data_IF_786793444267
#
_entry.id   IF_786793444267
#
_cell.length_a   1.000
_cell.length_b   1.000
_cell.length_c   1.000
_cell.angle_alpha   90.00
_cell.angle_beta   90.00
_cell.angle_gamma   90.00
#
_symmetry.space_group_name_H-M   'P 1'
#
loop_
_entity.id
_entity.type
_entity.pdbx_description
1 polymer ?
#
# COMPACT_ATOMS: atom_id res chain seq x y z
N UNK A 1 28.45 -16.29 2.07
CA UNK A 1 27.45 -15.70 1.33
C UNK A 1 27.59 -14.22 1.21
N UNK A 2 28.14 -13.21 0.23
CA UNK A 2 28.19 -12.10 0.47
C UNK A 2 26.88 -11.34 0.63
N UNK A 3 26.02 -11.02 1.54
CA UNK A 3 24.46 -10.58 1.27
C UNK A 3 24.71 -9.56 0.29
N UNK A 4 24.19 -9.50 -0.43
CA UNK A 4 24.07 -8.10 -2.21
C UNK A 4 23.17 -6.95 -1.09
N UNK A 5 24.04 -6.10 -1.13
CA UNK A 5 23.87 -4.21 -0.17
C UNK A 5 21.97 -4.08 -1.17
N UNK A 6 21.16 -3.98 -0.31
CA UNK A 6 19.71 -3.18 -0.74
C UNK A 6 20.02 -2.02 -1.34
N UNK A 7 21.25 -0.98 -0.79
CA UNK A 7 21.30 0.01 -1.75
C UNK A 7 22.14 0.45 -2.93
N UNK A 8 22.64 -1.03 -3.21
CA UNK A 8 23.24 -1.57 -4.57
C UNK A 8 21.88 -1.80 -5.19
N UNK A 9 20.74 -2.38 -5.28
CA UNK A 9 20.16 -3.08 -5.79
C UNK A 9 19.11 -1.78 -6.65
N UNK A 10 19.13 -0.64 -5.15
CA UNK A 10 18.42 1.05 -5.82
C UNK A 10 19.15 1.73 -6.58
N UNK A 11 20.55 1.58 -6.33
CA UNK A 11 21.40 2.80 -7.37
C UNK A 11 22.35 1.89 -8.98
N UNK A 12 21.41 0.26 -8.89
CA UNK A 12 22.34 -0.54 -10.13
C UNK A 12 21.74 -0.13 -11.39
N UNK A 13 22.85 0.53 -12.09
CA UNK A 13 22.26 0.59 -14.00
C UNK A 13 21.91 -0.88 -14.60
N UNK A 14 22.00 -1.62 -13.94
CA UNK A 14 21.81 -2.89 -14.72
C UNK A 14 20.45 -3.18 -14.06
N UNK A 15 19.51 -3.71 -15.05
CA UNK A 15 18.40 -3.52 -14.84
C UNK A 15 18.32 -4.73 -14.27
N UNK A 16 18.61 -6.04 -14.38
CA UNK A 16 18.60 -7.42 -13.94
C UNK A 16 18.76 -7.05 -12.23
N UNK A 17 20.16 -6.45 -11.80
CA UNK A 17 19.96 -6.52 -10.28
C UNK A 17 18.70 -5.15 -9.74
N UNK A 18 18.41 -4.16 -10.61
CA UNK A 18 17.58 -3.14 -10.31
C UNK A 18 16.08 -3.85 -9.97
N UNK A 19 15.70 -5.14 -10.83
CA UNK A 19 14.69 -5.92 -10.52
C UNK A 19 14.61 -7.19 -9.92
N UNK A 20 15.91 -7.31 -8.64
CA UNK A 20 15.96 -8.28 -7.82
C UNK A 20 14.71 -8.32 -6.85
N UNK A 21 14.13 -8.83 -5.96
CA UNK A 21 13.12 -9.27 -5.59
C UNK A 21 13.89 -8.66 -3.99
N UNK A 22 12.87 -7.73 -3.31
CA UNK A 22 13.49 -7.67 -2.09
C UNK A 22 12.68 -8.96 -1.12
N UNK A 23 11.71 -9.52 -1.69
CA UNK A 23 11.41 -10.87 -0.69
C UNK A 23 12.25 -11.63 -0.35
N UNK A 24 12.71 -11.92 -1.83
CA UNK A 24 14.14 -12.79 -2.11
C UNK A 24 15.23 -12.43 -1.08
N UNK A 25 15.69 -11.49 -0.94
CA UNK A 25 16.47 -10.50 -0.43
C UNK A 25 16.91 -10.55 0.20
N UNK A 26 15.53 -10.07 1.40
CA UNK A 26 15.30 -10.53 2.87
C UNK A 26 15.27 -11.28 3.67
N UNK A 27 14.41 -13.01 2.71
CA UNK A 27 14.01 -13.57 3.28
C UNK A 27 15.52 -14.44 3.87
N UNK A 28 15.15 -15.15 4.87
CA UNK A 28 16.12 -15.60 5.78
C UNK A 28 17.13 -14.64 6.76
N UNK A 29 17.36 -13.40 6.39
CA UNK A 29 17.95 -12.50 7.03
C UNK A 29 17.26 -12.53 8.49
N UNK A 30 18.50 -12.72 9.12
CA UNK A 30 18.57 -12.11 10.75
C UNK A 30 18.04 -10.64 10.91
N UNK A 31 17.22 -10.53 12.17
CA UNK A 31 17.30 -9.32 12.82
C UNK A 31 18.36 -8.12 12.29
N UNK A 32 19.15 -8.75 13.00
CA UNK A 32 20.49 -7.73 13.05
C UNK A 32 20.65 -7.36 11.35
N UNK A 33 20.60 -8.18 10.80
CA UNK A 33 20.86 -7.80 8.99
C UNK A 33 19.88 -6.83 8.94
N UNK A 34 18.88 -7.03 9.11
CA UNK A 34 17.94 -6.30 8.60
C UNK A 34 17.52 -5.04 9.28
N UNK A 35 18.14 -4.70 10.13
CA UNK A 35 18.22 -3.70 11.03
C UNK A 35 19.22 -3.11 10.08
N UNK A 36 20.60 -3.34 10.01
CA UNK A 36 21.54 -2.79 9.53
C UNK A 36 21.28 -2.65 7.69
N UNK A 37 20.41 -3.13 7.14
CA UNK A 37 20.02 -3.18 5.73
C UNK A 37 19.15 -1.84 5.86
N UNK A 38 18.31 -2.09 6.73
CA UNK A 38 17.26 -0.24 7.35
C UNK A 38 18.56 1.04 6.92
N UNK A 39 19.29 0.68 8.07
CA UNK A 39 20.50 1.75 8.43
C UNK A 39 20.69 2.53 7.41
N UNK A 40 21.42 1.72 6.45
CA UNK A 40 21.72 1.48 4.99
C UNK A 40 20.73 3.03 3.57
N UNK A 41 19.91 1.73 3.91
CA UNK A 41 18.33 2.67 3.20
C UNK A 41 18.40 3.71 3.65
N UNK A 42 17.92 4.23 4.95
CA UNK A 42 17.87 5.62 5.39
C UNK A 42 18.95 6.59 5.24
N UNK A 43 20.24 6.39 4.95
CA UNK A 43 21.34 7.20 4.58
C UNK A 43 21.49 7.37 3.57
N UNK A 44 20.83 6.53 2.35
CA UNK A 44 21.06 6.57 0.89
C UNK A 44 19.77 7.74 0.90
N UNK A 45 18.37 7.29 1.33
CA UNK A 45 17.27 7.99 1.69
C UNK A 45 17.29 9.03 1.89
N UNK A 46 18.15 9.84 2.70
CA UNK A 46 18.52 11.08 2.98
C UNK A 46 20.17 12.09 2.00
N UNK A 47 20.53 11.10 1.53
CA UNK A 47 22.18 11.53 0.91
C UNK A 47 21.62 11.99 -0.62
N UNK A 48 20.50 11.15 -1.09
CA UNK A 48 20.49 10.96 -2.28
C UNK A 48 19.86 11.98 -3.38
N UNK A 49 20.33 13.00 -3.93
CA UNK A 49 19.16 13.82 -4.94
C UNK A 49 18.03 13.24 -6.04
N UNK A 50 18.40 12.34 -6.03
CA UNK A 50 17.78 11.19 -6.98
C UNK A 50 16.09 10.87 -6.72
N UNK A 51 15.77 11.64 -6.98
CA UNK A 51 14.24 11.33 -6.12
C UNK A 51 13.59 9.82 -6.55
N UNK A 52 14.29 8.97 -7.65
CA UNK A 52 13.37 7.57 -7.49
C UNK A 52 14.84 6.81 -6.62
N UNK A 53 15.81 6.78 -6.39
CA UNK A 53 16.59 6.40 -5.04
C UNK A 53 15.52 6.51 -3.99
N UNK A 54 15.44 7.85 -3.49
CA UNK A 54 14.79 8.56 -2.25
C UNK A 54 13.69 7.96 -1.91
N UNK A 55 12.82 7.44 -3.05
CA UNK A 55 11.32 7.20 -2.89
C UNK A 55 11.25 5.72 -2.61
N UNK A 56 12.16 4.93 -3.44
CA UNK A 56 12.28 3.70 -3.68
C UNK A 56 12.98 3.18 -2.19
N UNK A 57 14.13 3.61 -1.58
CA UNK A 57 14.26 3.41 -0.50
C UNK A 57 13.34 3.61 0.76
N UNK A 58 12.65 4.86 0.62
CA UNK A 58 11.62 5.05 1.58
C UNK A 58 10.61 3.98 1.58
N UNK A 59 10.06 2.98 0.53
CA UNK A 59 9.28 2.07 0.51
C UNK A 59 9.99 0.63 0.54
N UNK A 60 11.36 0.39 0.45
CA UNK A 60 12.31 -1.06 1.00
C UNK A 60 12.12 -0.87 2.20
N UNK A 61 12.33 0.47 3.26
CA UNK A 61 11.90 0.75 4.37
C UNK A 61 11.02 0.24 5.00
N UNK A 62 9.89 0.92 4.64
CA UNK A 62 8.34 0.77 4.51
C UNK A 62 8.40 -0.82 4.35
N UNK A 63 8.32 -1.76 3.62
CA UNK A 63 8.64 -3.16 3.10
C UNK A 63 9.07 -3.62 4.32
N UNK A 64 10.42 -3.70 4.86
CA UNK A 64 11.12 -4.61 6.01
C UNK A 64 10.42 -3.92 7.21
N UNK A 65 10.09 -3.02 7.35
CA UNK A 65 9.55 -2.67 8.75
C UNK A 65 7.97 -3.33 9.15
N UNK A 66 7.25 -3.50 7.67
CA UNK A 66 6.33 -3.63 7.52
C UNK A 66 6.23 -5.32 7.76
N UNK A 67 6.85 -5.95 6.56
CA UNK A 67 6.63 -7.67 6.00
C UNK A 67 7.70 -8.09 6.86
N UNK A 68 8.83 -7.78 6.97
CA UNK A 68 9.93 -8.65 6.96
C UNK A 68 10.40 -8.67 8.68
N UNK A 69 10.60 -7.16 9.45
CA UNK A 69 11.27 -7.31 10.97
C UNK A 69 9.95 -8.05 11.56
N UNK A 70 8.53 -7.98 11.54
CA UNK A 70 8.12 -8.75 12.56
C UNK A 70 7.77 -9.87 12.41
N UNK A 71 8.75 -10.74 11.51
CA UNK A 71 8.73 -11.75 11.14
C UNK A 71 9.90 -12.45 11.96
N UNK A 72 10.62 -11.97 12.11
CA UNK A 72 11.98 -12.58 12.59
C UNK A 72 11.55 -12.99 14.73
N UNK A 73 12.22 -14.22 14.17
CA UNK A 73 11.75 -14.56 15.48
C UNK A 73 12.43 -14.01 17.27
N UNK A 74 13.52 -13.01 16.86
CA UNK A 74 14.31 -12.05 17.89
C UNK A 74 13.41 -10.63 18.11
N UNK A 75 12.77 -10.46 17.54
CA UNK A 75 11.86 -9.47 17.31
C UNK A 75 10.73 -9.07 18.39
N UNK A 76 10.71 -8.22 19.67
CA UNK A 76 9.77 -8.02 20.53
C UNK A 76 8.54 -7.90 20.28
N UNK A 77 7.36 -8.68 20.23
CA UNK A 77 5.85 -8.90 19.91
C UNK A 77 5.35 -6.95 20.63
N UNK A 78 5.80 -6.57 21.69
CA UNK A 78 5.19 -5.49 22.78
C UNK A 78 6.51 -4.15 22.14
N UNK A 79 5.77 -3.15 22.09
CA UNK A 79 6.80 -2.35 22.23
C UNK A 79 6.31 -0.58 22.57
N UNK A 80 6.64 -0.08 23.37
CA UNK A 80 5.64 1.36 23.12
C UNK A 80 6.15 2.53 22.23
N UNK A 81 5.12 3.12 21.72
CA UNK A 81 5.38 4.16 20.79
C UNK A 81 5.14 5.35 20.83
N UNK A 82 6.10 6.12 21.35
CA UNK A 82 6.85 7.55 21.80
C UNK A 82 5.47 8.22 21.43
N UNK A 83 4.23 8.90 22.43
CA UNK A 83 3.20 9.74 21.50
C UNK A 83 3.75 10.78 21.02
N UNK A 84 4.82 11.90 20.93
CA UNK A 84 4.98 12.45 20.26
C UNK A 84 5.26 12.34 18.76
N UNK A 85 6.27 11.29 18.94
CA UNK A 85 6.47 10.45 17.50
C UNK A 85 4.88 10.36 16.47
N UNK A 86 4.20 10.04 17.47
CA UNK A 86 2.58 9.84 16.47
C UNK A 86 2.09 11.13 16.57
N UNK A 87 2.22 11.70 17.35
CA UNK A 87 1.98 13.21 16.88
C UNK A 87 2.72 13.88 15.99
N UNK A 88 3.48 13.70 15.79
CA UNK A 88 4.71 14.00 14.36
C UNK A 88 3.72 13.70 13.31
N UNK A 89 3.77 12.11 13.44
CA UNK A 89 2.80 11.49 12.25
C UNK A 89 1.74 12.09 12.10
N UNK A 90 0.85 12.65 12.82
CA UNK A 90 -0.52 12.97 12.33
C UNK A 90 -0.65 14.92 11.83
N UNK A 91 0.57 15.12 12.39
CA UNK A 91 0.82 16.62 11.84
C UNK A 91 1.47 16.58 10.36
N UNK A 92 1.93 14.87 9.74
CA UNK A 92 2.83 15.19 8.44
C UNK A 92 3.72 15.36 8.59
N UNK A 93 4.70 15.84 9.33
CA UNK A 93 6.18 15.75 10.25
C UNK A 93 6.72 14.50 9.78
N UNK A 94 6.57 13.88 9.09
CA UNK A 94 7.10 12.54 8.88
C UNK A 94 8.71 12.27 9.48
N UNK A 95 10.15 13.40 8.79
CA UNK A 95 11.34 13.46 8.93
C UNK A 95 11.34 13.52 10.72
N UNK A 96 10.81 14.31 10.76
CA UNK A 96 11.01 14.21 12.82
C UNK A 96 10.36 13.09 13.24
N UNK A 97 9.12 12.64 12.45
CA UNK A 97 8.54 11.06 13.54
C UNK A 97 9.82 10.24 13.24
N UNK A 98 9.99 9.76 11.93
CA UNK A 98 11.05 9.04 11.93
C UNK A 98 12.53 8.77 12.51
N UNK A 99 12.90 10.52 12.84
CA UNK A 99 14.19 10.44 13.63
C UNK A 99 13.51 10.34 15.03
N UNK A 100 12.29 10.51 15.44
CA UNK A 100 12.15 9.97 17.33
C UNK A 100 12.13 8.71 17.33
N UNK A 101 11.31 8.17 16.26
CA UNK A 101 11.35 6.33 16.28
C UNK A 101 12.42 5.84 16.37
N UNK A 102 13.80 6.44 15.23
CA UNK A 102 15.01 5.83 15.25
C UNK A 102 15.97 6.26 16.57
N UNK A 103 15.54 7.05 16.89
CA UNK A 103 16.08 7.22 18.10
C UNK A 103 15.48 6.51 20.05
N UNK A 104 14.50 6.54 19.68
CA UNK A 104 13.42 5.82 20.54
C UNK A 104 13.99 3.85 20.35
N UNK A 105 14.24 3.33 18.93
CA UNK A 105 14.99 2.31 19.06
C UNK A 105 16.29 1.82 19.25
N UNK A 106 17.15 2.99 18.95
CA UNK A 106 18.60 2.97 19.16
C UNK A 106 18.87 2.59 21.15
N UNK A 107 17.49 3.66 21.73
CA UNK A 107 18.03 3.43 23.18
C UNK A 107 16.88 2.03 23.41
N UNK A 108 15.85 1.55 23.47
CA UNK A 108 15.33 0.69 23.58
C UNK A 108 15.44 -0.50 23.42
N UNK A 109 16.03 -0.75 22.03
CA UNK A 109 15.96 -1.65 20.66
C UNK A 109 14.84 -1.67 20.48
N UNK A 110 14.73 -2.47 19.04
CA UNK A 110 13.52 -2.81 18.08
C UNK A 110 12.38 -3.47 18.98
N UNK A 111 11.41 -3.00 18.22
CA UNK A 111 9.87 -3.51 18.41
C UNK A 111 9.11 -3.70 17.11
N UNK A 112 7.82 -4.74 17.45
CA UNK A 112 7.08 -4.52 16.56
C UNK A 112 6.38 -3.17 16.56
N UNK A 113 5.34 -2.18 17.54
CA UNK A 113 5.52 -0.99 17.99
C UNK A 113 6.28 -0.17 17.38
N UNK A 114 7.28 0.25 17.04
CA UNK A 114 8.39 0.81 16.58
C UNK A 114 8.28 0.57 15.49
N UNK A 115 8.32 -0.47 14.80
CA UNK A 115 8.34 -0.93 13.35
C UNK A 115 7.05 -0.75 12.61
N UNK A 116 6.09 -0.90 13.40
CA UNK A 116 5.06 -0.34 12.58
C UNK A 116 4.68 1.27 12.52
N UNK A 117 5.37 1.97 13.41
CA UNK A 117 5.25 3.09 13.30
C UNK A 117 6.31 4.11 11.86
N UNK A 118 7.48 3.28 12.13
CA UNK A 118 8.31 3.59 11.18
C UNK A 118 7.72 3.00 9.58
N UNK A 119 7.38 2.32 9.77
CA UNK A 119 6.65 1.59 8.37
C UNK A 119 5.30 3.13 7.64
N UNK A 120 4.75 3.32 9.31
CA UNK A 120 3.74 3.95 8.58
C UNK A 120 4.24 5.39 7.95
N UNK A 121 5.40 5.85 8.86
CA UNK A 121 6.05 7.03 8.54
C UNK A 121 7.39 7.20 7.02
N UNK A 122 7.58 5.72 6.98
CA UNK A 122 8.23 6.04 5.46
C UNK A 122 7.41 5.59 4.55
N UNK A 123 6.30 5.14 4.13
CA UNK A 123 5.26 5.21 3.46
C UNK A 123 4.60 6.40 3.24
N UNK A 124 4.17 7.02 4.37
CA UNK A 124 3.38 8.39 3.98
C UNK A 124 4.70 9.46 3.35
N UNK A 125 5.57 9.64 3.78
CA UNK A 125 7.23 10.32 3.53
C UNK A 125 7.66 9.76 1.87
N UNK A 126 7.34 8.70 1.65
CA UNK A 126 7.41 8.04 -0.06
C UNK A 126 6.51 8.69 -0.94
N UNK A 127 5.21 8.89 -0.51
CA UNK A 127 4.15 9.41 -0.68
C UNK A 127 3.95 11.11 -1.03
N UNK A 128 4.70 11.68 -0.24
CA UNK A 128 4.75 13.28 0.11
C UNK A 128 5.92 13.78 -0.90
N UNK A 129 6.91 12.78 -0.74
CA UNK A 129 8.31 13.35 -1.62
C UNK A 129 7.70 13.07 -3.10
N UNK A 130 7.05 11.84 -3.13
CA UNK A 130 6.13 11.91 -4.66
C UNK A 130 5.48 13.23 -5.67
N UNK A 131 4.48 12.96 -4.27
CA UNK A 131 3.71 14.50 -4.20
C UNK A 131 4.55 16.02 -4.85
N UNK A 132 5.55 16.20 -4.16
CA UNK A 132 6.07 17.28 -4.34
C UNK A 132 7.02 17.56 -5.52
N UNK A 133 7.54 15.78 -5.78
CA UNK A 133 7.97 16.36 -7.50
C UNK A 133 6.97 16.42 -8.35
N UNK A 134 6.03 15.80 -8.16
CA UNK A 134 4.99 16.09 -9.27
C UNK A 134 4.70 17.34 -9.53
N UNK A 135 4.06 18.11 -8.21
CA UNK A 135 4.15 19.54 -7.92
C UNK A 135 5.00 20.37 -8.59
N UNK A 136 6.41 20.20 -8.85
CA UNK A 136 7.41 20.62 -9.38
C UNK A 136 7.59 20.57 -10.58
N UNK A 137 7.08 19.02 -11.45
CA UNK A 137 7.39 18.72 -12.57
C UNK A 137 5.95 18.74 -13.50
N UNK A 138 4.59 19.00 -13.05
CA UNK A 138 3.73 19.18 -14.14
C UNK A 138 3.93 20.01 -15.09
N UNK A 139 4.83 21.54 -14.91
CA UNK A 139 5.42 22.60 -15.81
C UNK A 139 6.12 22.28 -16.98
N UNK A 140 7.28 20.73 -16.51
CA UNK A 140 8.37 20.56 -17.64
C UNK A 140 8.67 19.42 -18.02
N UNK A 141 7.80 18.25 -17.55
CA UNK A 141 7.87 16.93 -18.47
C UNK A 141 6.72 16.04 -18.58
N UNK A 142 6.91 15.73 -19.37
CA UNK A 142 5.74 14.35 -19.90
C UNK A 142 6.01 13.03 -19.05
N UNK A 143 5.37 12.48 -18.41
CA UNK A 143 5.19 11.83 -18.07
C UNK A 143 6.18 11.10 -17.06
N UNK A 144 6.60 10.73 -16.27
CA UNK A 144 7.64 10.16 -15.42
C UNK A 144 7.11 8.59 -15.39
N UNK A 145 7.50 7.77 -16.25
CA UNK A 145 7.44 6.20 -15.91
C UNK A 145 8.02 6.17 -15.13
N UNK A 146 8.96 6.19 -14.63
CA UNK A 146 9.77 5.65 -13.17
C UNK A 146 8.77 6.01 -12.40
N UNK A 147 7.67 7.01 -11.97
CA UNK A 147 6.50 6.78 -10.65
C UNK A 147 6.22 5.53 -10.83
N UNK A 148 5.53 5.07 -11.60
CA UNK A 148 4.94 3.57 -11.46
C UNK A 148 5.51 2.57 -11.66
N UNK A 149 6.80 2.62 -10.97
CA UNK A 149 7.63 1.78 -10.95
C UNK A 149 8.08 1.51 -9.55
N UNK A 150 7.81 2.46 -8.72
CA UNK A 150 7.87 2.55 -7.53
C UNK A 150 6.88 1.52 -6.53
N UNK A 151 5.91 1.10 -7.25
CA UNK A 151 4.60 -0.20 -6.89
C UNK A 151 5.11 -1.38 -7.79
N UNK A 152 6.37 -1.86 -8.42
CA UNK A 152 6.28 -3.03 -8.35
C UNK A 152 6.36 -4.15 -7.21
N UNK A 153 5.95 -4.85 -7.99
CA UNK A 153 5.62 -6.30 -6.92
C UNK A 153 7.08 -6.74 -6.18
N UNK A 154 7.78 -6.46 -6.72
CA UNK A 154 9.65 -6.80 -6.35
C UNK A 154 9.48 -5.56 -5.26
N UNK A 155 9.25 -4.72 -5.15
CA UNK A 155 9.63 -3.91 -4.37
C UNK A 155 8.69 -3.76 -3.08
N UNK A 156 7.55 -4.01 -3.15
CA UNK A 156 6.91 -4.25 -2.48
C UNK A 156 6.05 -5.35 -1.93
N UNK A 157 6.43 -6.55 -1.62
CA UNK A 157 5.74 -7.81 -1.46
C UNK A 157 4.21 -7.88 -0.71
N UNK A 158 3.52 -7.83 -1.28
CA UNK A 158 2.04 -7.67 -0.62
C UNK A 158 2.04 -9.02 -0.13
N UNK A 159 1.38 -9.61 1.29
CA UNK A 159 1.23 -10.54 1.93
C UNK A 159 -0.13 -10.96 2.46
N UNK A 160 -0.70 -11.80 2.33
CA UNK A 160 -1.71 -11.98 2.63
C UNK A 160 -1.90 -12.76 4.02
N UNK A 161 -2.37 -12.54 5.03
CA UNK A 161 -2.78 -13.23 6.33
C UNK A 161 -2.82 -14.38 6.00
N UNK A 162 -1.91 -15.93 6.88
CA UNK A 162 -1.99 -17.30 6.71
C UNK A 162 -3.43 -17.44 7.11
N UNK A 163 -4.22 -17.03 7.61
CA UNK A 163 -5.28 -17.18 8.40
C UNK A 163 -6.43 -17.32 6.75
N UNK A 164 -5.91 -16.06 5.91
CA UNK A 164 -6.87 -16.61 4.84
C UNK A 164 -6.73 -17.34 3.62
N UNK A 165 -5.27 -18.37 3.96
CA UNK A 165 -4.76 -19.14 3.02
C UNK A 165 -5.40 -20.46 2.87
N UNK A 166 -5.68 -20.80 4.38
CA UNK A 166 -5.94 -22.08 5.09
C UNK A 166 -7.67 -22.54 4.73
N UNK A 167 -7.89 -23.30 4.78
CA UNK A 167 -9.09 -23.86 4.75
C UNK A 167 -9.38 -24.44 6.34
N UNK A 168 -11.24 -24.32 6.98
CA UNK A 168 -11.35 -25.38 7.67
C UNK A 168 -11.54 -26.67 7.77
N UNK A 169 -11.66 -27.13 6.11
CA UNK A 169 -11.57 -28.40 5.48
C UNK A 169 -11.75 -28.53 3.96
N UNK A 170 -11.22 -28.94 3.55
CA UNK A 170 -10.61 -29.42 1.87
C UNK A 170 -11.72 -28.80 1.69
N UNK A 171 -12.76 -28.93 1.35
CA UNK A 171 -13.99 -28.60 0.86
C UNK A 171 -14.70 -27.53 0.64
N UNK A 172 -14.27 -26.91 2.29
CA UNK A 172 -14.64 -25.74 2.57
C UNK A 172 -13.93 -24.27 1.85
N UNK A 173 -15.15 -23.23 1.67
CA UNK A 173 -14.45 -22.02 0.77
C UNK A 173 -13.16 -21.77 1.89
N UNK A 174 -12.47 -20.82 0.98
CA UNK A 174 -11.45 -20.13 1.58
C UNK A 174 -12.05 -19.06 2.84
N UNK A 175 -11.71 -18.82 3.89
CA UNK A 175 -12.23 -17.71 5.25
C UNK A 175 -12.23 -16.33 4.25
N UNK A 176 -13.72 -15.45 4.51
CA UNK A 176 -13.73 -14.50 4.52
C UNK A 176 -13.86 -13.21 5.26
N UNK A 177 -12.50 -12.39 4.58
CA UNK A 177 -12.32 -11.53 5.40
C UNK A 177 -13.95 -10.05 4.68
N UNK A 178 -14.26 -9.20 6.22
CA UNK A 178 -15.25 -8.69 5.72
C UNK A 178 -14.84 -6.94 6.51
N UNK A 179 -14.25 -5.73 5.88
CA UNK A 179 -14.19 -4.40 6.30
C UNK A 179 -15.00 -3.69 6.19
N UNK A 180 -15.61 -2.82 6.56
CA UNK A 180 -16.10 -1.69 6.60
C UNK A 180 -15.67 -0.87 7.25
N UNK A 181 -16.02 0.58 6.73
CA UNK A 181 -15.23 1.92 6.63
C UNK A 181 -16.42 2.79 6.54
N UNK A 182 -16.32 3.95 7.11
CA UNK A 182 -17.09 5.05 7.19
C UNK A 182 -16.90 6.16 6.30
N UNK A 183 -17.56 6.60 5.27
CA UNK A 183 -17.82 7.61 4.37
C UNK A 183 -16.96 8.88 4.97
N UNK A 184 -15.87 9.22 3.98
CA UNK A 184 -14.88 10.15 4.01
C UNK A 184 -15.63 11.32 3.53
N UNK A 185 -15.68 12.68 3.95
CA UNK A 185 -16.50 13.74 3.54
C UNK A 185 -15.23 14.83 3.63
N UNK A 186 -15.41 15.71 2.12
CA UNK A 186 -14.39 17.03 2.22
C UNK A 186 -15.72 17.55 2.14
N UNK A 187 -15.44 18.84 3.59
CA UNK A 187 -16.18 19.54 3.68
C UNK A 187 -15.79 21.18 2.58
N UNK A 188 -14.68 21.47 2.46
CA UNK A 188 -14.38 22.43 2.08
C UNK A 188 -14.52 22.27 0.64
N UNK A 189 -14.30 21.11 -0.02
CA UNK A 189 -14.70 20.84 -1.88
C UNK A 189 -15.67 20.36 -1.95
N UNK A 190 -16.52 20.37 -3.21
CA UNK A 190 -17.78 19.58 -3.49
C UNK A 190 -16.51 18.41 -3.81
N UNK A 191 -17.32 16.99 -3.64
CA UNK A 191 -17.26 15.90 -3.47
C UNK A 191 -16.41 15.54 -4.65
N UNK A 192 -16.03 15.86 -5.68
CA UNK A 192 -15.14 15.13 -7.16
C UNK A 192 -13.67 16.11 -7.59
N UNK A 193 -13.18 16.69 -5.98
CA UNK A 193 -11.71 17.75 -5.61
C UNK A 193 -10.71 16.43 -5.96
N UNK A 194 -11.13 15.60 -5.00
CA UNK A 194 -9.58 14.61 -4.36
C UNK A 194 -8.77 14.12 -5.78
N UNK A 195 -9.65 13.84 -6.56
CA UNK A 195 -9.27 13.23 -8.00
C UNK A 195 -7.89 14.44 -8.72
N UNK A 196 -8.62 15.68 -8.67
CA UNK A 196 -8.06 16.63 -9.42
C UNK A 196 -6.98 17.51 -8.51
N UNK A 197 -6.50 17.35 -7.20
CA UNK A 197 -5.72 18.00 -6.22
C UNK A 197 -4.28 17.61 -6.94
N UNK A 198 -3.60 16.15 -7.32
CA UNK A 198 -2.74 16.12 -7.45
C UNK A 198 -2.21 16.34 -8.87
N UNK A 199 -2.97 17.36 -9.24
CA UNK A 199 -2.68 17.80 -10.96
C UNK A 199 -2.80 19.31 -11.01
N UNK A 200 -2.96 20.02 -9.82
CA UNK A 200 -3.57 21.04 -9.59
C UNK A 200 -2.64 22.17 -8.95
N UNK A 201 -2.19 23.24 -8.99
CA UNK A 201 -1.30 24.07 -8.00
C UNK A 201 -2.37 24.69 -6.68
N UNK A 202 -1.75 24.68 -5.94
CA UNK A 202 -3.25 24.01 -4.54
C UNK A 202 -2.90 26.04 -3.98
N UNK A 203 -4.21 26.46 -3.55
CA UNK A 203 -3.60 28.17 -3.45
C UNK A 203 -2.79 27.94 -2.23
N UNK A 204 -1.91 28.90 -2.03
CA UNK A 204 -1.55 28.60 -0.60
C UNK A 204 -2.24 28.82 0.72
N UNK A 205 -2.43 27.85 1.19
CA UNK A 205 -3.58 28.32 2.57
C UNK A 205 -4.57 27.45 2.62
N UNK A 206 -4.93 26.82 1.44
CA UNK A 206 -6.29 26.00 1.45
C UNK A 206 -6.26 24.79 2.49
N UNK A 207 -7.20 24.83 3.51
CA UNK A 207 -7.36 24.38 4.59
C UNK A 207 -8.53 23.17 4.15
N UNK A 208 -8.07 21.82 3.52
CA UNK A 208 -8.89 20.68 3.25
C UNK A 208 -9.52 19.91 4.95
N UNK A 209 -10.47 19.80 5.37
CA UNK A 209 -11.27 19.53 6.26
C UNK A 209 -11.89 18.07 5.98
N UNK A 210 -11.50 16.88 5.75
CA UNK A 210 -11.96 15.50 5.58
C UNK A 210 -12.56 14.88 7.00
N UNK A 211 -13.84 14.59 7.17
CA UNK A 211 -14.64 13.74 8.04
C UNK A 211 -14.68 12.73 7.42
N UNK A 212 -14.67 11.72 8.20
CA UNK A 212 -14.92 10.34 8.35
C UNK A 212 -16.23 9.77 9.33
N UNK A 213 -17.82 9.63 8.26
CA UNK A 213 -19.23 9.69 9.11
C UNK A 213 -19.17 8.39 8.60
N UNK A 214 -19.95 7.86 10.21
CA UNK A 214 -21.02 6.68 9.80
C UNK A 214 -22.23 7.56 9.28
N UNK A 215 -23.40 6.76 8.14
CA UNK A 215 -24.50 6.71 8.06
C UNK A 215 -25.73 6.33 8.95
N UNK A 216 -26.71 7.12 8.79
CA UNK A 216 -28.22 6.25 9.06
C UNK A 216 -29.23 6.91 8.43
N UNK A 217 -29.77 5.99 7.44
CA UNK A 217 -31.38 6.54 7.23
C UNK A 217 -32.66 7.09 8.53
N UNK A 218 -32.60 8.08 8.99
CA UNK A 218 -33.84 8.31 9.63
C UNK A 218 -35.05 7.50 9.21
N UNK A 219 -35.89 7.00 10.59
CA UNK A 219 -36.67 5.83 10.75
C UNK A 219 -36.80 4.62 10.21
N UNK A 220 -35.45 4.47 9.67
CA UNK A 220 -34.77 2.93 9.10
C UNK A 220 -33.76 2.36 9.86
N UNK A 221 -32.83 3.38 10.16
CA UNK A 221 -31.78 2.41 10.67
C UNK A 221 -31.66 2.66 12.18
N UNK A 222 -31.58 1.77 13.00
CA UNK A 222 -31.54 2.20 14.32
C UNK A 222 -30.24 3.42 14.87
N UNK A 223 -28.81 2.95 14.58
CA UNK A 223 -27.64 3.71 14.64
C UNK A 223 -27.13 4.27 13.53
N UNK A 224 -26.05 5.06 13.75
CA UNK A 224 -25.23 4.97 12.17
C UNK A 224 -23.98 4.14 12.22
N UNK A 225 -23.93 3.49 11.53
CA UNK A 225 -23.04 2.92 11.09
C UNK A 225 -22.09 2.81 9.65
N UNK A 226 -20.76 2.42 9.68
CA UNK A 226 -20.09 2.33 8.10
C UNK A 226 -20.82 1.71 6.96
N UNK A 227 -20.90 3.05 6.13
CA UNK A 227 -21.96 2.80 4.82
C UNK A 227 -20.92 1.65 4.17
N UNK A 228 -19.73 1.75 3.87
CA UNK A 228 -18.71 1.29 3.02
C UNK A 228 -18.38 -0.16 3.27
N UNK A 229 -19.07 -1.34 2.93
CA UNK A 229 -18.18 -2.84 2.97
C UNK A 229 -17.93 -3.40 1.96
N UNK A 230 -16.37 -3.65 2.68
CA UNK A 230 -15.73 -4.99 1.26
C UNK A 230 -16.00 -6.27 1.60
N UNK A 231 -15.74 -7.50 0.57
CA UNK A 231 -15.74 -7.98 1.12
C UNK A 231 -14.28 -8.99 0.45
N UNK A 232 -13.79 -10.00 1.43
CA UNK A 232 -12.64 -10.26 0.18
C UNK A 232 -11.83 -11.92 0.96
N UNK A 233 -12.01 -12.87 -0.13
CA UNK A 233 -12.04 -14.10 0.07
C UNK A 233 -10.86 -14.41 -1.18
N UNK A 234 -9.83 -15.90 -0.67
CA UNK A 234 -9.25 -16.45 -1.95
C UNK A 234 -10.20 -17.56 -2.71
N UNK A 235 -9.75 -17.53 -3.93
CA UNK A 235 -10.29 -18.68 -4.30
C UNK A 235 -9.54 -19.69 -5.27
N UNK A 236 -10.42 -20.83 -5.87
CA UNK A 236 -9.81 -21.65 -6.86
C UNK A 236 -9.60 -21.63 -8.04
N UNK A 237 -9.63 -20.65 -8.99
CA UNK A 237 -9.84 -20.05 -9.74
C UNK A 237 -8.55 -18.84 -10.05
N UNK A 238 -7.34 -19.01 -10.61
CA UNK A 238 -6.11 -17.90 -11.33
C UNK A 238 -7.09 -16.66 -11.59
N UNK A 239 -8.11 -15.89 -11.35
CA UNK A 239 -8.18 -15.22 -11.76
C UNK A 239 -8.66 -13.61 -10.60
N UNK A 240 -9.14 -12.31 -10.73
CA UNK A 240 -9.94 -11.43 -9.98
C UNK A 240 -11.38 -11.58 -10.30
N UNK A 241 -12.28 -11.82 -9.50
CA UNK A 241 -13.28 -12.00 -9.28
C UNK A 241 -14.12 -10.89 -8.65
N UNK A 242 -14.49 -9.89 -9.21
CA UNK A 242 -14.88 -8.43 -8.80
C UNK A 242 -16.53 -8.65 -8.94
N UNK A 243 -16.89 -8.06 -7.62
CA UNK A 243 -18.59 -7.90 -7.59
C UNK A 243 -18.83 -6.67 -6.97
N UNK A 244 -19.94 -5.85 -7.47
CA UNK A 244 -20.70 -4.34 -6.85
C UNK A 244 -21.73 -4.68 -6.53
N UNK A 245 -22.44 -5.26 -5.23
CA UNK A 245 -23.82 -5.60 -5.19
C UNK A 245 -24.48 -4.09 -5.60
N UNK A 246 -24.38 -3.20 -4.84
CA UNK A 246 -25.22 -1.81 -4.99
C UNK A 246 -24.89 -1.52 -6.60
N UNK A 247 -24.38 -2.05 -7.87
CA UNK A 247 -24.43 -2.05 -9.02
C UNK A 247 -25.17 -3.13 -9.73
N UNK A 248 -25.25 -3.83 -8.93
CA UNK A 248 -25.63 -5.54 -9.69
C UNK A 248 -24.52 -5.68 -10.59
N UNK A 249 -22.90 -5.41 -10.89
CA UNK A 249 -22.23 -5.37 -11.63
C UNK A 249 -21.47 -6.56 -11.20
N UNK A 250 -20.90 -7.57 -11.47
CA UNK A 250 -20.05 -8.84 -11.37
C UNK A 250 -18.82 -9.09 -12.93
N UNK A 251 -17.53 -9.02 -12.94
CA UNK A 251 -16.37 -9.54 -13.81
C UNK A 251 -15.61 -10.62 -13.55
N UNK A 252 -15.39 -11.54 -13.88
CA UNK A 252 -14.40 -12.33 -13.86
C UNK A 252 -12.87 -12.04 -14.84
N UNK A 253 -11.93 -11.24 -13.97
CA UNK A 253 -10.41 -10.44 -14.73
C UNK A 253 -9.49 -11.65 -15.24
N UNK A 254 -8.97 -11.68 -16.22
CA UNK A 254 -8.23 -12.71 -16.08
C UNK A 254 -6.52 -12.31 -16.65
N UNK A 255 -6.70 -11.12 -17.36
CA UNK A 255 -5.47 -10.38 -17.83
C UNK A 255 -5.16 -8.98 -16.75
N UNK A 256 -4.18 -8.55 -17.06
CA UNK A 256 -3.67 -7.29 -16.20
C UNK A 256 -4.39 -6.49 -16.88
N UNK A 257 -4.32 -5.95 -18.76
CA UNK A 257 -4.60 -5.37 -19.34
C UNK A 257 -6.51 -4.91 -18.92
N UNK A 258 -7.10 -5.89 -18.44
CA UNK A 258 -8.26 -5.23 -18.14
C UNK A 258 -8.38 -4.85 -16.75
N UNK A 259 -7.68 -4.97 -15.30
CA UNK A 259 -7.47 -4.34 -14.43
C UNK A 259 -7.39 -2.66 -14.68
N UNK A 260 -6.38 -2.45 -15.42
CA UNK A 260 -5.55 -0.81 -15.92
C UNK A 260 -6.74 0.02 -16.69
N UNK A 261 -7.92 -1.32 -17.88
CA UNK A 261 -8.95 -0.90 -18.09
C UNK A 261 -10.44 -0.11 -17.04
N UNK A 262 -10.09 0.78 -15.96
CA UNK A 262 -10.73 0.82 -14.96
C UNK A 262 -12.19 2.33 -15.64
N UNK A 263 -12.07 2.28 -16.87
CA UNK A 263 -12.71 3.77 -16.62
C UNK A 263 -13.80 3.49 -17.90
N UNK A 264 -13.48 1.99 -18.07
CA UNK A 264 -14.82 1.43 -19.66
C UNK A 264 -16.11 0.92 -18.57
N UNK A 265 -15.70 0.25 -17.55
CA UNK A 265 -17.17 -0.45 -17.10
C UNK A 265 -17.61 0.26 -15.16
N UNK A 266 -18.69 -0.40 -15.08
CA UNK A 266 -18.85 -0.06 -13.44
C UNK A 266 -18.19 -0.67 -12.38
N UNK A 267 -16.97 -1.40 -12.48
CA UNK A 267 -16.46 -1.88 -11.57
C UNK A 267 -14.52 -1.05 -11.38
N UNK A 268 -14.86 -0.10 -12.18
CA UNK A 268 -13.52 0.60 -11.95
C UNK A 268 -13.00 0.84 -11.03
N UNK A 269 -13.86 0.93 -10.13
CA UNK A 269 -13.85 1.96 -8.77
C UNK A 269 -12.57 0.52 -7.81
N UNK A 270 -13.53 -0.53 -8.43
CA UNK A 270 -13.04 -1.59 -7.80
C UNK A 270 -11.35 -2.18 -8.75
N UNK A 271 -11.14 -2.10 -9.35
CA UNK A 271 -10.20 -2.11 -10.75
C UNK A 271 -9.24 -0.87 -9.90
N UNK A 272 -9.69 0.02 -9.81
CA UNK A 272 -8.13 1.22 -8.91
C UNK A 272 -8.34 0.93 -7.45
N UNK A 273 -9.13 0.06 -6.78
CA UNK A 273 -8.69 -0.30 -5.37
C UNK A 273 -7.59 -1.47 -5.30
N UNK A 274 -7.66 -2.27 -6.55
CA UNK A 274 -6.79 -3.14 -6.57
C UNK A 274 -5.63 -2.83 -6.75
N UNK A 275 -5.50 -1.64 -7.61
CA UNK A 275 -4.04 -0.75 -8.09
C UNK A 275 -3.38 -0.30 -6.81
N UNK A 276 -4.35 0.47 -5.71
CA UNK A 276 -4.32 0.76 -4.88
C UNK A 276 -3.63 0.57 -3.40
N UNK A 277 -3.97 -0.91 -3.64
CA UNK A 277 -4.08 -1.77 -2.48
C UNK A 277 -2.34 -2.32 -3.12
N UNK A 278 -1.67 -2.48 -3.46
CA UNK A 278 -0.88 -2.58 -3.84
C UNK A 278 -0.87 -4.28 -5.04
N UNK A 279 -2.15 -5.26 -5.01
CA UNK A 279 -2.46 -6.51 -5.44
C UNK A 279 -2.07 -6.75 -6.78
N UNK A 280 -2.59 -5.69 -7.67
CA UNK A 280 -1.89 -5.28 -8.62
C UNK A 280 -1.17 -3.80 -8.85
N UNK A 281 0.00 -3.75 -9.03
CA UNK A 281 1.53 -2.76 -8.61
C UNK A 281 1.11 -1.71 -10.36
N UNK A 282 1.12 -0.75 -9.90
CA UNK A 282 1.14 -0.13 -11.01
C UNK A 282 2.00 0.10 -12.28
N UNK A 283 3.11 -0.34 -12.08
CA UNK A 283 4.15 -0.20 -12.58
C UNK A 283 4.71 -1.89 -13.28
N UNK A 284 3.39 -2.25 -13.35
CA UNK A 284 3.24 -3.78 -14.28
C UNK A 284 2.50 -3.62 -15.84
N UNK A 285 2.04 -2.11 -15.36
CA UNK A 285 1.22 -1.98 -16.40
C UNK A 285 1.65 -2.29 -18.23
N UNK A 286 1.49 -3.15 -18.79
CA UNK A 286 1.95 -2.89 -20.03
C UNK A 286 3.42 -4.04 -20.26
N UNK A 287 4.00 -4.46 -19.12
CA UNK A 287 5.07 -5.54 -18.59
C UNK A 287 4.96 -6.90 -19.42
N UNK A 288 4.10 -7.36 -20.23
CA UNK A 288 3.92 -8.77 -20.88
C UNK A 288 3.42 -9.67 -19.29
N UNK A 289 3.80 -9.22 -18.07
CA UNK A 289 3.69 -10.06 -17.09
C UNK A 289 2.00 -10.85 -17.02
N UNK A 290 2.00 -11.91 -16.85
CA UNK A 290 0.64 -12.80 -16.47
C UNK A 290 -0.52 -12.61 -15.60
N UNK A 291 -1.23 -11.93 -15.13
CA UNK A 291 -2.22 -12.09 -14.26
C UNK A 291 -1.88 -13.66 -13.53
N UNK A 292 -2.06 -14.25 -13.16
CA UNK A 292 -1.78 -15.17 -12.96
C UNK A 292 -1.12 -15.79 -11.71
N UNK A 293 0.31 -15.22 -12.41
CA UNK A 293 1.61 -15.59 -12.20
C UNK A 293 2.10 -14.30 -11.06
N UNK A 294 1.15 -13.39 -11.54
CA UNK A 294 0.90 -12.17 -9.76
C UNK A 294 0.82 -12.60 -9.13
N UNK A 295 -1.00 -13.29 -9.14
CA UNK A 295 -1.71 -14.13 -8.03
C UNK A 295 -1.12 -15.03 -7.72
N UNK A 296 -0.35 -16.32 -7.98
CA UNK A 296 0.33 -17.14 -7.44
C UNK A 296 1.19 -16.83 -6.51
N UNK A 297 1.82 -15.55 -6.40
CA UNK A 297 3.05 -15.23 -5.78
C UNK A 297 2.39 -14.34 -4.48
N UNK A 298 0.91 -13.99 -4.09
CA UNK A 298 0.17 -13.40 -3.23
C UNK A 298 -0.23 -14.64 -2.63
N UNK A 299 -1.27 -15.53 -3.57
CA UNK A 299 -2.23 -16.32 -3.07
C UNK A 299 -2.25 -17.75 -3.05
N UNK A 300 -0.95 -17.98 -3.63
CA UNK A 300 -0.40 -19.24 -3.99
C UNK A 300 -0.89 -19.78 -5.19
N UNK A 301 -0.34 -20.61 -6.16
CA UNK A 301 -0.51 -21.17 -7.34
C UNK A 301 -1.75 -21.93 -7.51
N UNK A 302 -2.54 -21.46 -8.96
CA UNK A 302 -3.88 -22.08 -9.22
C UNK A 302 -4.98 -21.05 -8.67
N UNK A 303 -4.45 -20.23 -7.44
CA UNK A 303 -5.94 -19.81 -7.02
C UNK A 303 -5.46 -17.81 -7.24
N UNK A 304 -6.83 -17.53 -6.78
CA UNK A 304 -6.94 -16.02 -7.03
C UNK A 304 -7.89 -15.84 -6.00
N UNK A 305 -8.47 -14.29 -6.26
CA UNK A 305 -9.03 -13.33 -5.25
C UNK A 305 -10.32 -12.99 -5.39
N UNK A 306 -11.54 -13.09 -4.87
CA UNK A 306 -12.86 -12.47 -5.01
C UNK A 306 -12.81 -11.24 -4.28
N UNK A 307 -13.46 -9.91 -4.98
CA UNK A 307 -13.41 -8.69 -3.77
C UNK A 307 -15.03 -8.14 -4.70
N UNK A 308 -15.55 -8.36 -3.28
CA UNK A 308 -16.63 -8.09 -3.43
C UNK A 308 -17.34 -6.45 -2.75
N UNK A 309 -17.79 -5.46 -3.56
CA UNK A 309 -18.40 -4.22 -2.86
C UNK A 309 -20.12 -4.11 -2.18
N UNK A 310 -19.76 -3.51 -1.25
CA UNK A 310 -21.50 -3.10 -0.77
C UNK A 310 -21.45 -1.83 -0.27
N UNK A 311 -22.49 -1.05 -1.00
CA UNK A 311 -22.14 0.88 -0.24
C UNK A 311 -23.86 1.07 0.16
N UNK A 312 -23.92 0.75 1.50
CA UNK A 312 -25.49 0.61 2.08
C UNK A 312 -25.58 2.15 2.45
N UNK A 313 -26.58 2.45 2.13
CA UNK A 313 -28.10 3.65 2.47
C UNK A 313 -27.08 4.87 2.02
N UNK A 314 -26.13 5.23 0.89
CA UNK A 314 -25.77 6.46 -0.10
C UNK A 314 -26.50 6.43 -1.08
N UNK A 315 -27.64 7.46 -1.33
CA UNK A 315 -27.78 7.41 -2.45
C UNK A 315 -26.92 7.39 -3.69
N UNK A 316 -27.33 6.63 -4.76
CA UNK A 316 -26.37 7.42 -5.99
C UNK A 316 -26.91 8.26 -6.91
N UNK A 317 -25.64 9.46 -6.64
CA UNK A 317 -26.34 10.14 -7.57
C UNK A 317 -25.41 10.30 -9.03
#
# INVERSE_FOLDING_TARGET
MSTTRLTEVITSSDPRVRNLSLDALCRGASLAELLDQCENLDALRRASDNLYERVRAAFFLYAIHRFHLPLCAEMPSRGLVPFEGYNLLLQRRFEEAIDLFLTTQRRGGPSDGLSSALAAAYHSQGFQTLADQVRRSVRSVRGNQWMFRVGHPADQPLRVRPELLERPTPESPFPLLKEATPVRMDLTHSAWSDIFFLGMDYPEGARVLNVSIDLAVRGRDAAPRPPVEAYLRVIDEPLLRLASVDLGASADITNLAEVFDYARDYLGLLKAALIASGIVPPGIEGSGQELRDLLARIVGPGRGIELVSCVNGIPKG
#
